data_IF_625682872853
#
_entry.id   IF_625682872853
#
_cell.length_a   1.000
_cell.length_b   1.000
_cell.length_c   1.000
_cell.angle_alpha   90.00
_cell.angle_beta   90.00
_cell.angle_gamma   90.00
#
_symmetry.space_group_name_H-M   'P 1'
#
loop_
_entity.id
_entity.type
_entity.pdbx_description
1 polymer ?
#
# COMPACT_ATOMS: atom_id res chain seq x y z
N UNK A 1 9.27 -7.54 51.42
CA UNK A 1 8.48 -6.83 50.50
C UNK A 1 7.45 -8.05 49.29
N UNK A 2 8.01 -9.10 48.76
CA UNK A 2 7.32 -9.61 47.38
C UNK A 2 6.15 -10.49 48.23
N UNK A 3 6.30 -11.31 49.85
CA UNK A 3 5.40 -11.94 50.27
C UNK A 3 4.38 -11.19 51.66
N UNK A 4 4.50 -9.96 51.59
CA UNK A 4 3.84 -9.10 51.77
C UNK A 4 2.61 -8.53 51.05
N UNK A 5 2.70 -8.82 49.68
CA UNK A 5 2.15 -8.39 48.67
C UNK A 5 2.47 -7.35 47.78
N UNK A 6 3.71 -6.28 48.28
CA UNK A 6 4.34 -5.21 47.66
C UNK A 6 3.90 -4.31 48.57
N UNK A 7 4.32 -2.95 47.65
CA UNK A 7 3.84 -1.64 48.20
C UNK A 7 2.33 -1.17 47.52
N UNK A 8 1.41 -0.85 48.72
CA UNK A 8 0.02 -0.27 48.20
C UNK A 8 -0.03 0.79 47.03
N UNK A 9 -0.67 1.51 46.20
CA UNK A 9 -0.87 2.64 45.74
C UNK A 9 -0.21 4.02 45.91
N UNK A 10 -0.75 4.53 47.30
CA UNK A 10 0.03 5.22 48.27
C UNK A 10 1.84 5.11 48.74
N UNK A 11 1.87 4.03 48.59
CA UNK A 11 3.50 4.14 49.50
C UNK A 11 4.47 4.24 48.61
N UNK A 12 5.16 4.89 48.82
CA UNK A 12 6.69 5.15 48.17
C UNK A 12 7.45 4.11 47.98
N UNK A 13 8.17 4.04 46.71
CA UNK A 13 9.58 3.38 46.27
C UNK A 13 10.82 3.76 46.42
N UNK A 14 10.82 5.21 47.58
CA UNK A 14 11.86 5.80 47.68
C UNK A 14 12.09 6.08 48.90
N UNK A 15 11.54 5.93 49.91
CA UNK A 15 11.30 5.92 51.40
C UNK A 15 10.77 4.41 52.14
N UNK A 16 11.96 3.66 51.52
CA UNK A 16 11.60 2.33 52.60
C UNK A 16 12.46 2.09 53.51
N UNK A 17 11.94 2.27 55.07
CA UNK A 17 13.33 2.48 56.25
C UNK A 17 12.89 1.03 56.83
N UNK A 18 14.26 0.43 57.42
CA UNK A 18 14.30 -0.68 58.15
C UNK A 18 14.55 -0.12 59.45
N UNK A 19 13.71 -0.54 60.55
CA UNK A 19 13.45 0.04 62.12
C UNK A 19 14.27 -1.34 62.66
N UNK A 20 15.20 -0.96 63.59
CA UNK A 20 15.78 -2.16 64.91
C UNK A 20 15.78 -1.28 66.02
N UNK A 21 15.27 -1.85 66.57
CA UNK A 21 15.38 -1.30 68.42
C UNK A 21 14.50 0.32 68.27
N UNK A 22 13.81 1.03 67.77
CA UNK A 22 13.57 2.35 67.45
C UNK A 22 14.57 3.28 66.41
N UNK A 23 15.80 2.61 65.91
CA UNK A 23 16.56 3.69 65.04
C UNK A 23 16.72 2.67 63.88
N UNK A 24 16.58 3.50 63.17
CA UNK A 24 16.31 3.43 61.25
C UNK A 24 18.10 3.39 61.01
N UNK A 25 17.83 1.36 60.29
CA UNK A 25 19.13 1.05 60.01
C UNK A 25 19.53 1.18 58.74
N UNK A 26 18.61 0.94 57.72
CA UNK A 26 18.53 1.28 56.27
C UNK A 26 17.97 2.21 56.26
N UNK A 27 17.86 2.99 54.93
CA UNK A 27 16.98 3.42 54.15
C UNK A 27 17.51 2.87 52.45
N UNK A 28 16.28 2.84 52.09
CA UNK A 28 16.42 2.04 50.72
C UNK A 28 15.26 2.72 49.33
N UNK A 29 15.98 3.24 48.25
CA UNK A 29 15.24 3.54 47.63
C UNK A 29 15.34 2.94 45.96
N UNK A 30 14.28 2.26 45.87
CA UNK A 30 14.39 1.39 44.64
C UNK A 30 14.57 1.69 43.26
N UNK A 31 14.21 2.90 43.54
CA UNK A 31 15.13 3.92 41.95
C UNK A 31 16.13 3.80 42.00
N UNK A 32 16.91 3.50 42.76
CA UNK A 32 18.76 3.30 42.88
C UNK A 32 18.79 2.14 42.32
N UNK A 33 18.34 1.10 43.09
CA UNK A 33 18.22 -0.31 42.65
C UNK A 33 18.27 -0.53 41.21
N UNK A 34 16.49 0.09 40.97
CA UNK A 34 16.02 -0.24 39.37
C UNK A 34 17.33 0.36 38.02
N UNK A 35 17.13 1.61 38.46
CA UNK A 35 18.03 2.72 37.41
C UNK A 35 19.84 2.46 37.51
N UNK A 36 20.25 2.09 38.46
CA UNK A 36 21.86 1.77 38.75
C UNK A 36 22.37 0.42 39.48
N UNK A 37 21.35 -0.26 39.78
CA UNK A 37 21.66 -1.79 39.92
C UNK A 37 22.65 -1.40 41.32
N UNK A 38 22.08 -0.73 41.55
CA UNK A 38 23.30 -0.27 43.36
C UNK A 38 22.01 -1.42 44.12
N UNK A 39 22.07 -1.91 44.87
CA UNK A 39 21.73 -2.89 45.66
C UNK A 39 22.75 -2.01 47.55
N UNK A 40 22.44 -0.99 47.92
CA UNK A 40 23.46 -0.56 48.64
C UNK A 40 22.83 -1.58 50.11
N UNK A 41 23.72 -2.46 50.64
CA UNK A 41 22.97 -2.98 51.72
C UNK A 41 22.04 -3.63 52.09
N UNK A 42 22.03 -4.61 51.30
CA UNK A 42 21.20 -5.51 51.42
C UNK A 42 21.28 -6.49 53.48
N UNK A 43 20.88 -5.55 53.97
CA UNK A 43 20.85 -6.04 55.45
C UNK A 43 20.06 -7.00 56.12
N UNK A 44 20.51 -8.25 56.25
CA UNK A 44 20.11 -9.38 57.08
C UNK A 44 19.11 -9.04 57.88
N UNK A 45 17.27 -9.57 57.70
CA UNK A 45 16.13 -9.25 58.67
C UNK A 45 16.59 -10.08 59.88
N UNK A 46 16.24 -9.30 61.08
CA UNK A 46 16.12 -10.07 62.48
C UNK A 46 15.00 -10.22 63.00
N UNK A 47 14.39 -10.63 63.77
CA UNK A 47 13.75 -11.06 64.39
C UNK A 47 13.46 -9.25 65.20
N UNK A 48 11.66 -8.69 65.21
CA UNK A 48 11.69 -7.70 65.68
C UNK A 48 11.96 -6.18 65.00
N UNK A 49 12.45 -6.80 63.49
CA UNK A 49 12.85 -5.55 62.71
C UNK A 49 11.34 -5.45 61.96
N UNK A 50 11.10 -3.96 62.07
CA UNK A 50 9.82 -3.37 61.06
C UNK A 50 10.10 -2.90 59.81
N UNK A 51 9.76 -2.80 58.52
CA UNK A 51 9.86 -2.21 58.12
C UNK A 51 8.71 -1.30 57.67
N UNK A 52 9.06 0.10 57.17
CA UNK A 52 8.17 1.19 57.38
C UNK A 52 8.16 1.83 55.79
N UNK A 53 7.15 1.69 55.21
CA UNK A 53 7.02 2.19 53.64
C UNK A 53 5.71 3.47 54.04
N UNK A 54 7.11 4.37 53.52
CA UNK A 54 6.35 5.90 53.69
C UNK A 54 4.94 6.12 52.78
N UNK A 55 4.09 7.22 52.69
CA UNK A 55 3.31 7.67 51.50
C UNK A 55 4.61 8.57 50.63
N UNK A 56 4.47 8.34 49.43
CA UNK A 56 5.06 9.07 48.12
C UNK A 56 4.64 10.30 48.60
N UNK A 57 5.80 11.71 48.00
CA UNK A 57 5.42 12.75 48.19
C UNK A 57 4.92 13.66 47.43
N UNK A 58 5.41 13.18 45.90
CA UNK A 58 5.64 13.96 44.70
C UNK A 58 5.27 13.07 43.68
N UNK A 59 4.18 12.46 42.95
CA UNK A 59 4.20 11.78 41.65
C UNK A 59 4.01 12.61 40.25
N UNK A 60 4.34 12.42 39.49
CA UNK A 60 4.59 13.23 38.27
C UNK A 60 4.26 12.62 37.00
N UNK A 61 3.25 12.90 36.26
CA UNK A 61 3.22 12.40 35.13
C UNK A 61 3.56 12.49 33.88
N UNK A 62 4.57 11.74 32.91
CA UNK A 62 5.06 11.84 31.86
C UNK A 62 4.65 10.89 30.48
N UNK A 63 4.21 11.89 29.76
CA UNK A 63 3.13 11.38 28.24
C UNK A 63 3.77 11.81 27.30
N UNK A 64 3.52 11.20 25.93
CA UNK A 64 3.85 11.52 24.72
C UNK A 64 5.32 10.79 24.42
N UNK A 65 6.12 11.39 23.68
CA UNK A 65 6.77 10.67 23.20
C UNK A 65 8.36 10.13 24.43
N UNK A 66 8.51 9.24 24.96
CA UNK A 66 9.41 8.94 26.36
C UNK A 66 9.09 7.37 26.01
N UNK A 67 10.24 6.77 26.18
CA UNK A 67 10.16 5.24 26.26
C UNK A 67 8.90 4.44 27.01
N UNK A 68 8.99 5.24 28.36
CA UNK A 68 8.13 4.33 29.53
C UNK A 68 7.30 5.88 29.99
N UNK A 69 6.43 5.98 29.21
CA UNK A 69 4.89 7.21 29.78
C UNK A 69 4.44 6.28 31.01
N UNK A 70 4.66 7.34 31.77
CA UNK A 70 4.23 6.56 33.19
C UNK A 70 3.94 7.09 34.26
N UNK A 71 3.46 7.89 35.34
CA UNK A 71 3.67 8.06 36.64
C UNK A 71 5.47 7.52 37.48
N UNK A 72 5.84 8.83 37.79
CA UNK A 72 7.25 8.27 38.60
C UNK A 72 7.32 9.14 39.98
N UNK A 73 7.78 8.58 40.87
CA UNK A 73 7.47 9.30 42.32
C UNK A 73 8.87 10.20 42.16
N UNK A 74 9.00 11.65 42.41
CA UNK A 74 10.05 12.44 42.56
C UNK A 74 10.63 12.76 43.60
N UNK A 75 11.95 12.88 43.85
CA UNK A 75 12.45 13.71 45.12
C UNK A 75 12.06 15.36 45.15
N UNK A 76 11.98 16.27 46.12
CA UNK A 76 12.36 17.62 45.99
C UNK A 76 13.09 18.10 45.31
N UNK A 77 14.38 17.73 44.86
CA UNK A 77 15.04 17.96 44.19
C UNK A 77 15.63 17.66 43.12
N UNK A 78 14.36 16.83 42.19
CA UNK A 78 14.91 16.51 41.25
C UNK A 78 14.15 17.34 40.02
N UNK A 79 14.65 16.80 39.18
CA UNK A 79 14.17 17.78 37.66
C UNK A 79 13.67 17.26 36.38
N UNK A 80 13.18 18.09 35.27
CA UNK A 80 13.22 17.42 34.08
C UNK A 80 14.03 16.44 33.85
N UNK A 81 15.27 16.74 33.79
CA UNK A 81 16.37 15.77 33.51
C UNK A 81 16.47 14.98 34.34
N UNK A 82 16.04 14.37 35.35
CA UNK A 82 15.96 13.08 36.38
C UNK A 82 14.65 12.58 35.56
N UNK A 83 13.50 12.90 35.71
CA UNK A 83 12.51 12.69 35.24
C UNK A 83 12.30 12.04 33.89
N UNK A 84 12.47 12.45 32.99
CA UNK A 84 13.64 12.10 31.73
C UNK A 84 14.61 10.89 31.99
N UNK A 85 15.21 11.04 32.48
CA UNK A 85 16.12 9.25 32.72
C UNK A 85 15.33 8.31 33.37
N UNK A 86 14.70 8.57 34.02
CA UNK A 86 13.61 7.46 34.49
C UNK A 86 12.18 6.78 33.49
N UNK A 87 12.10 8.17 32.84
CA UNK A 87 11.59 7.47 31.35
C UNK A 87 12.34 6.64 30.53
N UNK A 88 13.57 6.32 30.47
CA UNK A 88 14.68 5.69 29.72
C UNK A 88 15.04 6.59 28.62
N UNK A 89 14.63 8.36 28.63
CA UNK A 89 14.82 8.97 27.52
C UNK A 89 13.84 8.95 26.43
N UNK A 90 13.98 10.16 25.41
CA UNK A 90 13.22 10.52 24.43
C UNK A 90 13.06 9.35 23.84
N UNK A 91 11.99 8.59 22.38
CA UNK A 91 12.33 8.31 21.75
C UNK A 91 12.51 8.68 20.21
N UNK A 92 12.73 7.75 19.34
CA UNK A 92 13.52 8.66 18.01
C UNK A 92 12.69 9.64 17.33
N UNK A 93 11.60 9.61 17.12
CA UNK A 93 10.63 10.93 16.96
C UNK A 93 10.35 11.83 17.86
N UNK A 94 11.00 12.23 19.08
CA UNK A 94 10.83 13.20 20.29
C UNK A 94 11.60 14.60 19.68
N UNK A 95 9.96 15.35 19.70
CA UNK A 95 10.64 16.81 19.83
C UNK A 95 11.52 17.47 21.51
N UNK A 96 12.94 17.24 21.27
CA UNK A 96 13.78 17.76 22.50
C UNK A 96 13.95 18.86 23.10
N UNK A 97 13.75 19.87 21.93
CA UNK A 97 14.20 21.13 22.35
C UNK A 97 13.58 21.94 23.56
N UNK A 98 12.58 21.73 23.58
CA UNK A 98 11.26 21.96 24.91
C UNK A 98 10.41 21.28 24.77
N UNK A 99 9.81 20.76 26.13
CA UNK A 99 8.74 19.69 26.87
C UNK A 99 7.61 20.77 27.93
N UNK A 100 6.49 20.47 27.18
CA UNK A 100 5.27 21.28 28.49
C UNK A 100 5.17 20.30 29.64
N UNK A 101 4.75 21.21 30.34
CA UNK A 101 4.40 20.79 31.72
C UNK A 101 3.18 21.49 32.24
N UNK A 102 2.16 21.00 33.11
CA UNK A 102 1.09 21.35 33.32
C UNK A 102 0.93 21.34 34.79
N UNK A 103 1.18 22.86 35.48
CA UNK A 103 1.00 22.31 37.10
C UNK A 103 -0.45 22.63 37.38
N UNK A 104 -0.88 21.48 38.48
CA UNK A 104 -1.87 21.64 38.69
C UNK A 104 -2.20 22.32 40.28
N UNK A 105 -1.36 23.38 40.87
CA UNK A 105 -1.04 23.92 41.83
C UNK A 105 -1.79 25.09 42.26
N UNK A 106 -2.20 25.56 42.79
CA UNK A 106 -3.17 26.95 43.40
C UNK A 106 -4.77 26.91 42.78
N UNK A 107 -5.11 27.70 42.16
CA UNK A 107 -6.42 27.99 41.96
C UNK A 107 -6.73 27.86 40.45
N UNK A 108 -5.70 27.82 39.25
CA UNK A 108 -6.09 27.58 38.01
C UNK A 108 -4.64 26.83 37.97
N UNK A 109 -4.68 26.18 36.70
CA UNK A 109 -3.86 25.23 36.10
C UNK A 109 -2.63 26.52 35.38
N UNK A 110 -1.36 25.98 34.97
CA UNK A 110 -0.30 26.47 35.38
C UNK A 110 0.54 25.80 33.57
N UNK A 111 0.59 26.47 32.97
CA UNK A 111 1.53 25.84 31.57
C UNK A 111 2.89 26.67 31.64
N UNK A 112 3.93 25.81 31.77
CA UNK A 112 5.60 25.93 31.71
C UNK A 112 5.81 25.23 30.45
N UNK A 113 6.29 25.73 29.00
CA UNK A 113 7.38 25.46 28.44
C UNK A 113 8.60 25.59 29.02
N UNK A 114 9.41 24.27 28.85
CA UNK A 114 10.83 24.34 30.00
C UNK A 114 11.90 23.98 28.44
N UNK A 115 12.72 24.74 28.09
CA UNK A 115 13.94 24.06 26.76
C UNK A 115 14.72 23.17 27.28
N UNK A 116 15.54 22.64 26.40
CA UNK A 116 16.31 22.11 26.71
C UNK A 116 17.87 22.19 27.47
N UNK A 117 17.80 23.19 27.48
CA UNK A 117 18.55 24.04 28.35
C UNK A 117 18.72 24.17 29.82
N UNK A 118 17.26 24.49 30.42
CA UNK A 118 16.57 24.39 31.55
C UNK A 118 16.27 23.04 32.12
N UNK A 119 15.96 22.25 31.90
CA UNK A 119 16.11 20.68 32.14
C UNK A 119 16.59 19.98 32.88
N UNK A 120 18.13 20.38 33.40
CA UNK A 120 18.74 19.90 34.86
C UNK A 120 18.50 21.62 35.54
N UNK A 121 17.53 22.15 35.18
CA UNK A 121 17.73 23.12 36.44
C UNK A 121 16.00 23.30 37.09
N UNK A 122 14.82 23.04 35.85
CA UNK A 122 13.72 23.09 36.10
C UNK A 122 12.81 22.10 37.12
N UNK A 123 12.54 22.07 38.30
CA UNK A 123 11.95 21.22 39.48
C UNK A 123 10.44 21.14 39.17
N UNK A 124 10.33 19.91 39.40
CA UNK A 124 8.96 19.20 39.19
C UNK A 124 8.20 19.66 40.61
N UNK A 125 6.95 19.51 40.74
CA UNK A 125 5.97 19.23 41.84
C UNK A 125 4.71 18.14 41.72
N UNK A 126 4.39 17.90 42.73
CA UNK A 126 3.30 16.82 42.96
C UNK A 126 2.30 17.09 42.08
N UNK A 127 1.53 16.56 41.17
CA UNK A 127 0.39 16.37 40.44
C UNK A 127 1.45 17.07 39.21
N UNK A 128 2.29 17.13 38.87
CA UNK A 128 2.83 18.11 36.93
C UNK A 128 2.59 17.20 36.42
N UNK A 129 2.32 17.26 35.43
CA UNK A 129 2.07 17.02 33.99
C UNK A 129 2.72 17.35 32.80
N UNK A 130 3.62 16.37 32.37
CA UNK A 130 4.83 15.95 31.62
C UNK A 130 4.85 15.92 30.38
N UNK A 131 4.73 16.66 29.57
CA UNK A 131 4.09 16.39 27.88
C UNK A 131 5.48 16.17 26.99
N UNK A 132 5.98 15.44 25.96
CA UNK A 132 7.12 15.35 25.37
C UNK A 132 5.96 15.06 23.89
N UNK A 133 6.17 16.17 23.42
CA UNK A 133 6.14 16.00 21.56
C UNK A 133 6.42 15.82 20.93
N UNK A 134 6.17 15.05 19.49
CA UNK A 134 6.61 14.85 18.45
C UNK A 134 7.45 15.69 17.67
N UNK A 135 7.86 15.41 16.64
CA UNK A 135 8.68 16.48 15.22
C UNK A 135 7.88 16.56 14.41
N UNK A 136 7.51 17.83 14.04
CA UNK A 136 6.30 17.73 13.12
C UNK A 136 6.42 16.88 12.04
N UNK A 137 5.49 16.22 11.69
CA UNK A 137 5.50 15.93 10.06
C UNK A 137 5.83 16.74 8.90
N UNK A 138 6.62 16.91 8.69
CA UNK A 138 7.51 17.81 8.05
C UNK A 138 8.61 18.42 7.46
N UNK A 139 8.60 18.56 6.26
CA UNK A 139 10.26 17.94 5.70
C UNK A 139 10.80 19.29 5.75
N UNK A 140 12.16 19.91 6.36
CA UNK A 140 12.98 21.73 6.45
C UNK A 140 13.33 21.18 5.14
N UNK A 141 13.66 20.48 4.32
CA UNK A 141 14.40 20.64 2.68
C UNK A 141 14.49 19.69 1.94
N UNK A 142 13.05 19.17 1.41
CA UNK A 142 12.00 18.16 0.15
C UNK A 142 11.77 19.22 -0.46
N UNK A 143 12.53 17.83 -1.90
CA UNK A 143 12.05 18.28 -2.68
C UNK A 143 11.85 16.81 -3.54
N UNK A 144 10.54 16.37 -4.14
CA UNK A 144 10.05 15.50 -5.07
C UNK A 144 9.62 15.76 -6.34
N UNK A 145 10.13 14.40 -6.96
CA UNK A 145 9.76 14.04 -8.05
C UNK A 145 9.39 13.08 -8.93
N UNK A 146 8.27 12.81 -9.93
CA UNK A 146 7.60 11.44 -10.10
C UNK A 146 6.83 11.68 -11.48
N UNK A 147 6.94 10.33 -12.12
CA UNK A 147 6.28 10.33 -13.25
C UNK A 147 7.21 9.57 -14.15
N UNK A 148 8.05 10.15 -15.21
CA UNK A 148 8.65 9.85 -16.39
C UNK A 148 10.11 9.75 -15.74
N UNK A 149 10.76 9.28 -15.32
CA UNK A 149 11.88 9.38 -14.37
C UNK A 149 12.55 7.89 -14.19
N UNK A 150 13.41 8.15 -13.82
CA UNK A 150 14.12 6.45 -13.55
C UNK A 150 14.16 6.22 -12.08
N UNK A 151 14.48 7.24 -11.70
CA UNK A 151 14.19 7.17 -9.55
C UNK A 151 13.13 8.37 -9.12
N UNK A 152 11.43 8.24 -9.21
CA UNK A 152 10.81 8.49 -8.63
C UNK A 152 11.12 8.67 -7.30
N UNK A 153 10.79 9.90 -6.71
CA UNK A 153 11.47 9.93 -4.92
C UNK A 153 11.25 11.31 -4.41
N UNK A 154 11.39 11.23 -2.98
CA UNK A 154 12.58 12.43 -2.16
C UNK A 154 13.60 12.55 -2.45
N UNK A 155 14.07 13.91 -2.85
CA UNK A 155 15.58 14.35 -2.75
C UNK A 155 15.63 15.64 -1.50
N UNK A 156 16.64 15.84 -1.43
CA UNK A 156 17.15 16.68 -0.53
C UNK A 156 17.31 17.83 -1.12
N UNK A 157 16.39 19.15 -1.22
CA UNK A 157 17.27 20.22 -1.94
C UNK A 157 18.48 21.07 -1.17
N UNK A 158 19.23 21.10 -1.74
CA UNK A 158 21.11 21.11 -1.33
C UNK A 158 21.58 22.07 -2.28
N UNK A 159 23.30 22.57 -1.75
CA UNK A 159 23.74 23.21 -2.85
C UNK A 159 24.03 21.77 -4.11
N UNK A 160 23.63 20.58 -4.51
CA UNK A 160 23.77 20.10 -5.45
C UNK A 160 22.49 19.67 -6.30
N UNK A 161 21.29 19.84 -5.54
CA UNK A 161 19.94 19.84 -6.13
C UNK A 161 19.30 20.95 -5.67
N UNK A 162 19.68 22.13 -6.37
CA UNK A 162 18.83 23.59 -6.39
C UNK A 162 18.05 23.55 -7.23
N UNK A 163 18.29 23.01 -8.57
CA UNK A 163 17.61 23.54 -9.92
C UNK A 163 16.79 22.07 -10.53
N UNK A 164 15.88 22.67 -11.32
CA UNK A 164 15.13 20.99 -12.00
C UNK A 164 15.83 20.31 -13.00
N UNK A 165 16.79 20.74 -13.47
CA UNK A 165 18.07 20.10 -14.57
C UNK A 165 18.86 19.11 -13.40
N UNK A 166 19.43 20.07 -12.33
CA UNK A 166 19.97 18.71 -11.59
C UNK A 166 19.34 17.60 -10.55
N UNK A 167 18.11 18.18 -10.09
CA UNK A 167 16.86 17.34 -9.86
C UNK A 167 16.37 15.89 -10.62
N UNK A 168 16.73 16.05 -11.96
CA UNK A 168 16.27 15.45 -12.95
C UNK A 168 17.61 14.45 -13.11
N UNK A 169 19.01 15.23 -13.26
CA UNK A 169 19.70 14.56 -13.31
C UNK A 169 20.35 13.37 -11.79
N UNK A 170 20.06 14.09 -10.51
CA UNK A 170 20.27 12.90 -9.53
C UNK A 170 19.10 12.27 -9.53
N UNK A 171 17.35 12.32 -9.78
CA UNK A 171 17.16 11.11 -10.48
C UNK A 171 17.54 10.09 -11.59
N UNK A 172 18.60 9.99 -11.88
CA UNK A 172 19.66 9.08 -13.07
C UNK A 172 18.72 9.48 -14.15
N UNK A 173 17.54 10.82 -14.65
CA UNK A 173 17.61 11.11 -15.76
C UNK A 173 16.10 11.16 -16.03
N UNK A 174 15.95 10.84 -17.40
CA UNK A 174 14.67 10.99 -17.74
C UNK A 174 14.60 9.50 -18.42
N UNK A 175 13.17 8.76 -18.66
CA UNK A 175 12.69 7.75 -19.07
C UNK A 175 12.43 7.90 -20.89
N UNK A 176 12.87 6.84 -21.84
CA UNK A 176 12.15 7.18 -22.51
C UNK A 176 10.62 7.71 -23.38
N UNK A 177 9.76 7.74 -22.54
CA UNK A 177 8.48 7.76 -22.48
C UNK A 177 8.19 9.20 -21.71
N UNK A 178 9.21 10.16 -21.64
CA UNK A 178 8.86 11.11 -20.97
C UNK A 178 8.63 12.23 -21.89
N UNK A 179 7.63 12.59 -21.42
CA UNK A 179 6.72 13.89 -22.22
C UNK A 179 7.52 15.25 -21.96
N UNK A 180 8.71 15.68 -22.94
CA UNK A 180 9.47 16.95 -21.91
C UNK A 180 8.78 18.59 -22.66
N UNK A 181 7.46 18.58 -23.46
CA UNK A 181 7.36 19.52 -23.54
C UNK A 181 6.16 20.52 -22.50
N UNK A 182 5.93 20.10 -21.64
CA UNK A 182 5.00 20.52 -20.63
C UNK A 182 5.16 19.31 -19.38
N UNK A 183 6.39 19.91 -18.38
CA UNK A 183 6.45 18.61 -17.27
C UNK A 183 5.83 20.23 -16.21
N UNK A 184 4.80 19.77 -15.09
CA UNK A 184 4.64 20.76 -13.90
C UNK A 184 5.51 20.30 -12.93
N UNK A 185 5.56 21.68 -12.64
CA UNK A 185 6.04 21.78 -11.16
C UNK A 185 4.82 22.51 -9.83
N UNK A 186 4.51 21.97 -9.42
CA UNK A 186 3.74 22.00 -7.96
C UNK A 186 4.89 22.96 -7.15
N UNK A 187 4.06 24.03 -6.69
CA UNK A 187 5.18 24.98 -5.78
C UNK A 187 4.27 25.29 -4.43
N UNK A 188 4.66 25.06 -3.05
CA UNK A 188 4.22 25.02 -1.73
C UNK A 188 4.39 26.97 -1.87
N UNK A 189 3.37 27.93 -1.20
CA UNK A 189 3.77 28.99 -1.21
C UNK A 189 4.11 29.38 0.42
N UNK A 190 4.28 30.17 0.72
CA UNK A 190 4.23 30.52 2.17
C UNK A 190 2.57 30.67 2.52
N UNK A 191 1.75 30.83 2.34
CA UNK A 191 0.27 30.96 2.87
C UNK A 191 -0.17 29.34 2.70
N UNK A 192 0.66 28.12 2.60
CA UNK A 192 0.26 26.94 2.22
C UNK A 192 -0.32 26.40 0.78
N UNK A 193 -1.04 27.64 0.10
CA UNK A 193 -1.69 27.70 -1.55
C UNK A 193 -0.58 26.67 -2.27
N UNK A 194 -1.26 26.24 -3.31
CA UNK A 194 -0.03 25.69 -4.12
C UNK A 194 -0.38 26.67 -5.71
N UNK A 195 0.69 26.25 -6.06
CA UNK A 195 0.86 26.97 -7.25
C UNK A 195 1.64 26.15 -8.61
N UNK A 196 0.92 25.89 -10.34
CA UNK A 196 1.52 25.24 -10.89
C UNK A 196 1.99 26.11 -11.72
N UNK A 197 3.69 25.59 -12.02
CA UNK A 197 4.51 25.97 -12.89
C UNK A 197 4.48 25.33 -13.92
N UNK A 198 4.34 25.77 -14.88
CA UNK A 198 4.60 24.78 -16.48
C UNK A 198 6.35 24.78 -16.65
N UNK A 199 6.66 23.79 -16.82
CA UNK A 199 8.03 23.86 -17.23
C UNK A 199 8.66 23.00 -18.82
N UNK A 200 9.05 23.71 -19.77
CA UNK A 200 9.42 23.62 -20.64
C UNK A 200 11.06 22.70 -20.75
N UNK A 201 10.94 21.96 -20.48
CA UNK A 201 12.10 20.21 -19.72
C UNK A 201 12.71 19.98 -20.91
N UNK A 202 12.57 20.05 -22.05
CA UNK A 202 12.81 20.18 -23.24
C UNK A 202 14.14 21.51 -23.28
N UNK A 203 13.61 22.55 -23.05
CA UNK A 203 14.31 23.52 -23.36
C UNK A 203 15.48 24.00 -22.37
N UNK A 204 15.25 23.63 -20.95
CA UNK A 204 15.84 23.63 -20.07
C UNK A 204 17.32 22.58 -20.18
N UNK A 205 16.85 21.61 -20.79
CA UNK A 205 17.75 20.08 -21.29
C UNK A 205 19.01 20.44 -21.87
N UNK A 206 18.50 21.43 -22.97
CA UNK A 206 19.00 22.03 -24.34
C UNK A 206 19.77 22.41 -23.89
N UNK A 207 19.27 24.08 -22.70
CA UNK A 207 19.89 25.18 -22.46
C UNK A 207 19.84 25.99 -23.48
N UNK A 208 18.09 26.14 -23.79
CA UNK A 208 17.81 26.97 -24.69
C UNK A 208 16.47 27.80 -23.94
N UNK A 209 16.18 27.44 -23.10
CA UNK A 209 15.78 28.05 -21.77
C UNK A 209 16.44 28.26 -20.18
N UNK A 210 16.06 29.04 -19.63
CA UNK A 210 16.91 29.36 -18.37
C UNK A 210 16.09 27.99 -17.18
N UNK A 211 17.32 27.82 -16.41
CA UNK A 211 16.84 26.51 -15.40
C UNK A 211 15.81 26.92 -14.42
N UNK A 212 15.02 26.01 -14.03
CA UNK A 212 14.19 26.80 -12.89
C UNK A 212 15.03 26.58 -11.63
N UNK A 213 15.05 27.67 -10.54
CA UNK A 213 15.57 27.08 -9.21
C UNK A 213 14.16 26.63 -8.56
N UNK A 214 14.24 25.41 -7.54
CA UNK A 214 13.52 24.60 -7.04
C UNK A 214 13.80 25.44 -5.43
N UNK A 215 12.15 25.44 -4.98
CA UNK A 215 11.81 25.61 -3.79
C UNK A 215 12.02 24.52 -2.52
N UNK A 216 11.28 24.42 -1.35
CA UNK A 216 11.33 23.63 -0.38
C UNK A 216 9.99 23.49 -0.49
N UNK A 217 9.10 21.97 -0.73
CA UNK A 217 8.60 21.02 -0.46
C UNK A 217 8.15 21.42 -2.67
N UNK A 218 8.53 21.73 -3.20
CA UNK A 218 8.26 21.88 -4.80
C UNK A 218 8.17 20.29 -5.59
N UNK A 219 7.39 19.95 -5.88
CA UNK A 219 7.01 18.55 -6.62
C UNK A 219 6.81 18.64 -7.95
N UNK A 220 8.27 18.26 -8.60
CA UNK A 220 8.07 18.13 -10.15
C UNK A 220 7.35 16.69 -10.81
N UNK A 221 6.84 16.66 -11.67
CA UNK A 221 5.69 15.05 -12.04
C UNK A 221 5.90 15.63 -13.80
N UNK A 222 6.82 14.66 -13.85
CA UNK A 222 7.05 14.53 -15.66
C UNK A 222 6.10 13.81 -15.91
N UNK A 223 5.23 13.89 -17.29
CA UNK A 223 4.23 13.03 -17.19
C UNK A 223 4.81 12.15 -18.42
N UNK A 224 4.62 11.05 -18.21
CA UNK A 224 4.90 9.89 -19.68
C UNK A 224 3.66 10.34 -20.68
N UNK A 225 4.65 10.14 -21.96
CA UNK A 225 3.42 9.77 -23.44
C UNK A 225 2.52 8.87 -23.14
N UNK A 226 2.64 8.03 -22.27
CA UNK A 226 1.49 6.92 -22.31
C UNK A 226 0.83 6.99 -21.13
N UNK A 227 0.29 8.30 -20.60
CA UNK A 227 0.16 8.43 -19.80
C UNK A 227 -0.69 9.42 -20.32
N UNK A 228 -0.95 10.51 -20.76
CA UNK A 228 -1.24 11.42 -22.04
C UNK A 228 -2.61 10.73 -22.56
N UNK A 229 -2.43 9.77 -22.97
CA UNK A 229 -2.92 8.98 -23.88
C UNK A 229 -4.00 7.89 -23.43
N UNK A 230 -5.37 7.62 -23.99
CA UNK A 230 -6.13 6.08 -23.60
C UNK A 230 -5.40 5.00 -23.23
N UNK A 231 -5.54 4.23 -22.76
CA UNK A 231 -4.68 3.00 -22.89
C UNK A 231 -5.22 2.06 -23.93
N UNK A 232 -4.37 1.90 -25.29
CA UNK A 232 -4.77 1.60 -26.48
C UNK A 232 -5.20 -0.10 -26.28
N UNK A 233 -6.21 -0.46 -26.56
CA UNK A 233 -6.45 -1.71 -26.24
C UNK A 233 -7.37 -2.71 -27.71
N UNK A 234 -6.87 -3.75 -27.78
CA UNK A 234 -7.47 -4.88 -29.09
C UNK A 234 -8.86 -6.15 -28.09
N UNK A 235 -10.37 -5.94 -28.02
CA UNK A 235 -10.52 -6.91 -27.48
C UNK A 235 -11.34 -8.09 -28.78
N UNK A 236 -10.92 -9.07 -27.91
CA UNK A 236 -11.11 -10.33 -28.80
C UNK A 236 -12.09 -11.44 -28.22
N UNK A 237 -13.11 -11.62 -28.78
CA UNK A 237 -14.56 -12.66 -27.87
C UNK A 237 -14.92 -13.60 -28.98
N UNK A 238 -16.17 -14.35 -28.14
CA UNK A 238 -16.58 -16.00 -29.19
C UNK A 238 -15.71 -17.22 -28.80
N UNK A 239 -15.56 -18.05 -29.88
CA UNK A 239 -14.65 -19.25 -29.67
C UNK A 239 -13.43 -19.56 -29.75
N UNK A 240 -13.02 -18.82 -28.52
CA UNK A 240 -11.33 -18.80 -28.24
C UNK A 240 -11.06 -19.32 -26.88
N UNK A 241 -10.23 -19.75 -26.72
CA UNK A 241 -10.13 -20.55 -25.06
C UNK A 241 -10.22 -19.45 -23.91
N UNK A 242 -9.05 -18.26 -24.14
CA UNK A 242 -9.28 -16.86 -22.89
C UNK A 242 -10.13 -15.86 -24.15
N UNK A 243 -11.50 -15.69 -24.38
CA UNK A 243 -12.07 -13.93 -24.24
C UNK A 243 -11.40 -13.12 -23.56
N UNK A 244 -11.04 -11.90 -24.29
CA UNK A 244 -11.17 -10.79 -23.22
C UNK A 244 -10.43 -9.61 -23.96
N UNK A 245 -9.78 -8.49 -23.56
CA UNK A 245 -8.99 -7.37 -23.79
C UNK A 245 -7.77 -7.26 -23.82
N UNK A 246 -7.25 -7.22 -24.75
CA UNK A 246 -5.63 -7.21 -24.50
C UNK A 246 -5.28 -5.70 -24.83
N UNK A 247 -3.97 -5.57 -24.28
CA UNK A 247 -2.83 -4.29 -24.71
C UNK A 247 -2.26 -4.75 -26.23
N UNK A 248 -3.07 -3.22 -27.09
CA UNK A 248 -2.49 -3.03 -28.47
C UNK A 248 -1.20 -2.86 -28.54
N UNK A 249 -0.33 -3.53 -29.82
CA UNK A 249 1.02 -3.46 -29.18
C UNK A 249 1.17 -3.14 -31.34
N UNK A 250 2.03 -2.35 -31.92
CA UNK A 250 2.27 -2.29 -33.00
C UNK A 250 2.36 -3.49 -34.36
N UNK A 251 1.71 -3.63 -35.72
CA UNK A 251 1.77 -4.84 -36.35
C UNK A 251 1.04 -5.97 -35.88
N UNK A 252 0.42 -5.30 -34.77
CA UNK A 252 -0.57 -7.02 -34.17
C UNK A 252 -1.74 -7.07 -35.21
N UNK A 253 -1.53 -8.85 -35.54
CA UNK A 253 -2.44 -9.18 -36.40
C UNK A 253 -3.52 -10.10 -36.03
N UNK A 254 -4.67 -10.54 -36.74
CA UNK A 254 -5.29 -11.02 -36.06
C UNK A 254 -4.85 -12.87 -35.39
N UNK A 255 -4.21 -12.84 -36.21
CA UNK A 255 -3.64 -14.34 -35.96
C UNK A 255 -2.60 -14.17 -34.29
N UNK A 256 -1.59 -13.22 -34.10
CA UNK A 256 -1.33 -13.11 -33.20
C UNK A 256 -2.21 -12.66 -31.77
N UNK A 257 -3.44 -11.85 -32.19
CA UNK A 257 -4.39 -12.07 -30.95
C UNK A 257 -5.57 -13.47 -30.91
N UNK A 258 -5.54 -14.09 -31.88
CA UNK A 258 -5.72 -15.78 -31.54
C UNK A 258 -5.22 -16.29 -30.46
N UNK A 259 -3.40 -16.33 -31.09
CA UNK A 259 -2.39 -16.80 -30.19
C UNK A 259 -2.25 -16.22 -28.87
N UNK A 260 -2.48 -15.23 -28.59
CA UNK A 260 -2.89 -14.45 -27.52
C UNK A 260 -3.96 -15.07 -26.45
N UNK A 261 -4.81 -15.32 -27.26
CA UNK A 261 -6.31 -15.85 -26.77
C UNK A 261 -6.34 -17.43 -26.26
N UNK A 262 -4.83 -17.82 -27.04
CA UNK A 262 -4.90 -19.16 -26.42
C UNK A 262 -4.98 -20.26 -27.27
N UNK A 263 -5.53 -19.91 -28.59
CA UNK A 263 -6.14 -20.20 -29.82
C UNK A 263 -7.68 -20.48 -29.77
N UNK A 264 -7.68 -20.71 -30.83
CA UNK A 264 -9.58 -21.38 -31.08
C UNK A 264 -10.27 -22.63 -30.53
N UNK A 265 -11.28 -22.29 -29.96
CA UNK A 265 -12.14 -23.95 -29.65
C UNK A 265 -12.26 -24.23 -30.88
N UNK A 266 -12.74 -25.85 -30.24
CA UNK A 266 -13.19 -27.13 -30.86
C UNK A 266 -14.57 -26.38 -31.72
N UNK A 267 -15.19 -25.34 -31.57
CA UNK A 267 -16.47 -24.95 -31.38
C UNK A 267 -16.67 -23.66 -32.66
N UNK A 268 -15.26 -23.75 -33.20
CA UNK A 268 -14.90 -22.25 -33.90
C UNK A 268 -15.34 -22.05 -34.82
N UNK A 269 -15.97 -20.75 -36.07
CA UNK A 269 -16.20 -20.95 -37.05
C UNK A 269 -15.23 -20.56 -37.95
N UNK A 270 -14.17 -21.57 -38.74
CA UNK A 270 -12.44 -20.95 -39.55
C UNK A 270 -13.23 -20.11 -40.29
N UNK A 271 -14.38 -19.98 -41.00
CA UNK A 271 -15.13 -18.73 -41.85
C UNK A 271 -15.70 -17.85 -41.91
N UNK A 272 -15.48 -17.40 -40.54
CA UNK A 272 -15.99 -16.05 -39.87
C UNK A 272 -15.73 -15.49 -38.62
N UNK A 273 -14.52 -15.09 -39.11
CA UNK A 273 -13.69 -14.14 -38.05
C UNK A 273 -14.12 -12.81 -38.61
N UNK A 274 -14.45 -11.76 -37.73
CA UNK A 274 -15.26 -10.60 -37.87
C UNK A 274 -14.23 -9.91 -37.32
N UNK A 275 -13.61 -8.53 -37.71
CA UNK A 275 -13.11 -7.07 -37.05
C UNK A 275 -13.74 -6.29 -37.09
N UNK A 276 -14.56 -5.35 -36.15
CA UNK A 276 -15.21 -4.12 -35.25
C UNK A 276 -14.45 -3.23 -35.30
N UNK A 277 -14.36 -2.39 -36.30
CA UNK A 277 -13.43 -1.08 -36.40
C UNK A 277 -14.03 -0.01 -36.07
N UNK A 278 -13.80 0.85 -34.87
CA UNK A 278 -14.43 2.25 -35.04
C UNK A 278 -14.42 3.00 -35.69
N UNK A 279 -15.36 4.20 -36.83
CA UNK A 279 -14.81 4.76 -36.75
C UNK A 279 -14.61 6.53 -36.37
N UNK A 280 -13.21 6.63 -36.34
CA UNK A 280 -12.90 8.40 -35.34
C UNK A 280 -12.78 9.07 -36.76
N UNK A 281 -13.49 10.28 -36.52
CA UNK A 281 -12.78 11.33 -36.67
C UNK A 281 -13.24 12.74 -35.63
N UNK A 282 -12.01 13.13 -35.28
CA UNK A 282 -11.88 13.89 -34.53
C UNK A 282 -12.30 15.31 -34.92
N UNK A 283 -11.89 15.69 -35.79
CA UNK A 283 -12.56 16.71 -36.96
C UNK A 283 -14.15 17.21 -37.07
N UNK A 284 -14.89 15.68 -36.98
CA UNK A 284 -16.29 15.86 -37.65
C UNK A 284 -17.14 16.54 -36.60
N UNK A 285 -17.44 17.64 -37.14
CA UNK A 285 -18.60 18.72 -36.31
C UNK A 285 -20.33 17.91 -36.81
N UNK A 286 -20.84 17.02 -37.29
CA UNK A 286 -21.46 16.27 -37.70
C UNK A 286 -21.74 14.95 -37.27
N UNK A 287 -23.05 14.62 -37.23
CA UNK A 287 -23.53 13.00 -36.40
C UNK A 287 -23.47 12.16 -38.00
N UNK A 288 -22.36 11.22 -37.57
CA UNK A 288 -22.51 10.55 -38.40
C UNK A 288 -22.81 9.11 -38.19
N UNK A 289 -24.08 8.53 -39.74
CA UNK A 289 -25.33 7.16 -38.94
C UNK A 289 -23.95 6.23 -39.09
N UNK A 290 -22.97 6.24 -39.05
CA UNK A 290 -22.08 4.89 -39.56
C UNK A 290 -21.36 5.19 -38.30
N UNK A 291 -21.24 3.96 -37.46
CA UNK A 291 -20.37 4.16 -36.12
C UNK A 291 -19.35 2.94 -36.39
N UNK A 292 -19.44 2.04 -37.29
CA UNK A 292 -18.75 1.00 -37.24
C UNK A 292 -17.98 0.56 -38.76
N UNK A 293 -16.62 -0.20 -38.97
CA UNK A 293 -16.57 -0.55 -40.48
C UNK A 293 -16.56 -2.20 -39.84
N UNK A 294 -16.81 -3.04 -40.44
CA UNK A 294 -16.48 -4.67 -40.50
C UNK A 294 -15.89 -5.22 -41.55
N UNK A 295 -14.69 -5.73 -41.15
CA UNK A 295 -14.04 -6.69 -42.05
C UNK A 295 -14.37 -8.07 -41.67
N UNK A 296 -14.32 -9.33 -42.70
CA UNK A 296 -14.57 -10.52 -42.54
C UNK A 296 -13.24 -11.69 -43.23
N UNK A 297 -13.06 -12.48 -42.14
CA UNK A 297 -11.69 -13.20 -42.37
C UNK A 297 -12.08 -14.21 -42.52
N UNK A 298 -11.27 -15.57 -43.58
CA UNK A 298 -11.54 -16.95 -43.39
C UNK A 298 -10.31 -17.35 -42.82
N UNK A 299 -10.26 -18.37 -41.68
CA UNK A 299 -9.32 -19.10 -41.13
C UNK A 299 -9.15 -20.26 -41.15
N UNK A 300 -7.94 -20.87 -42.11
CA UNK A 300 -7.43 -21.91 -42.14
C UNK A 300 -6.23 -22.05 -41.26
N UNK A 301 -6.45 -23.38 -40.16
CA UNK A 301 -5.48 -24.03 -39.01
C UNK A 301 -4.72 -22.92 -38.46
N UNK A 302 -5.93 -22.43 -38.34
CA UNK A 302 -5.40 -20.89 -36.92
C UNK A 302 -4.36 -19.73 -38.04
N UNK A 303 -4.27 -19.76 -39.29
CA UNK A 303 -3.69 -18.82 -39.95
C UNK A 303 -4.88 -18.25 -40.84
N UNK A 304 -4.69 -16.74 -41.38
CA UNK A 304 -5.49 -16.13 -42.50
C UNK A 304 -5.04 -16.72 -44.03
N UNK A 305 -6.37 -17.25 -44.06
CA UNK A 305 -6.44 -17.62 -45.97
C UNK A 305 -6.05 -16.68 -47.00
N UNK A 306 -6.40 -15.19 -46.41
CA UNK A 306 -5.62 -14.30 -47.49
C UNK A 306 -4.39 -13.93 -47.43
N UNK A 307 -4.05 -13.47 -48.79
CA UNK A 307 -2.88 -13.28 -48.52
C UNK A 307 -2.65 -11.62 -48.64
N UNK A 308 -1.82 -11.29 -46.99
CA UNK A 308 -1.36 -10.15 -46.75
C UNK A 308 -2.11 -10.26 -44.87
N UNK A 309 -0.98 -9.76 -44.55
CA UNK A 309 -1.48 -9.36 -43.03
C UNK A 309 -2.27 -7.98 -42.66
N UNK A 310 -3.53 -8.23 -41.96
CA UNK A 310 -4.54 -7.56 -41.91
C UNK A 310 -4.28 -6.91 -40.69
N UNK A 311 -3.22 -5.68 -40.34
CA UNK A 311 -2.87 -5.40 -39.15
C UNK A 311 -4.02 -4.91 -38.27
N UNK A 312 -4.51 -4.98 -37.20
CA UNK A 312 -5.56 -4.48 -36.14
C UNK A 312 -4.96 -3.18 -35.45
N UNK A 313 -5.82 -2.64 -35.58
CA UNK A 313 -5.94 -0.98 -34.61
C UNK A 313 -6.91 -0.94 -33.56
N UNK A 314 -6.30 0.50 -32.78
CA UNK A 314 -6.69 -0.07 -31.44
C UNK A 314 -7.57 0.34 -31.06
N UNK A 315 -8.62 -0.32 -30.22
CA UNK A 315 -10.01 -0.39 -30.12
C UNK A 315 -10.55 -1.24 -31.17
N UNK A 316 -9.92 -1.86 -31.72
CA UNK A 316 -10.79 -3.22 -32.73
C UNK A 316 -11.32 -4.39 -31.51
N UNK A 317 -12.53 -4.38 -32.44
CA UNK A 317 -13.06 -5.68 -31.71
C UNK A 317 -13.18 -7.02 -32.39
N UNK A 318 -12.48 -7.89 -32.38
CA UNK A 318 -12.42 -9.68 -32.92
C UNK A 318 -13.33 -10.46 -32.24
N UNK A 319 -14.10 -10.55 -33.42
CA UNK A 319 -15.17 -11.73 -33.30
C UNK A 319 -15.08 -12.80 -33.67
N UNK A 320 -14.50 -14.27 -32.93
CA UNK A 320 -14.61 -15.84 -33.37
C UNK A 320 -16.02 -16.28 -33.30
N UNK A 321 -16.46 -16.48 -34.32
CA UNK A 321 -18.22 -16.94 -33.96
C UNK A 321 -18.48 -18.82 -34.08
N UNK A 322 -19.42 -18.93 -33.55
CA UNK A 322 -19.40 -20.93 -33.15
C UNK A 322 -19.98 -21.17 -34.56
N UNK A 323 -19.24 -22.32 -35.11
CA UNK A 323 -19.96 -23.06 -36.26
C UNK A 323 -20.93 -23.72 -35.73
N UNK A 324 -22.24 -23.45 -36.87
CA UNK A 324 -23.84 -23.27 -36.68
C UNK A 324 -23.54 -25.15 -36.92
N UNK A 325 -22.53 -25.90 -37.60
CA UNK A 325 -22.53 -27.13 -37.74
C UNK A 325 -21.94 -28.24 -36.63
N UNK A 326 -20.89 -27.43 -35.53
CA UNK A 326 -20.82 -28.00 -34.16
C UNK A 326 -21.75 -28.40 -32.79
N UNK A 327 -21.92 -30.10 -32.76
CA UNK A 327 -22.74 -30.14 -31.84
C UNK A 327 -22.24 -30.81 -30.82
N UNK A 328 -22.35 -30.41 -29.90
CA UNK A 328 -21.54 -31.23 -28.54
C UNK A 328 -22.71 -32.67 -28.34
N UNK A 329 -21.44 -33.59 -28.28
CA UNK A 329 -22.27 -35.27 -27.93
C UNK A 329 -23.03 -34.94 -27.04
N UNK A 330 -23.85 -35.41 -27.20
CA UNK A 330 -25.13 -35.31 -26.14
C UNK A 330 -25.53 -37.29 -25.49
N UNK A 331 -25.47 -37.54 -24.16
CA UNK A 331 -25.58 -38.70 -23.73
C UNK A 331 -26.54 -38.73 -23.07
N UNK A 332 -27.22 -40.18 -23.37
CA UNK A 332 -28.21 -40.85 -22.75
C UNK A 332 -27.67 -42.24 -21.85
N UNK A 333 -27.94 -42.24 -20.60
CA UNK A 333 -27.85 -43.72 -19.81
C UNK A 333 -29.23 -45.08 -19.89
N UNK A 334 -28.27 -45.74 -20.54
CA UNK A 334 -29.86 -46.93 -20.20
C UNK A 334 -29.21 -47.91 -19.35
N UNK A 335 -30.27 -48.11 -18.52
CA UNK A 335 -30.36 -49.21 -17.42
C UNK A 335 -31.19 -50.18 -16.85
N UNK A 336 -30.86 -51.05 -16.50
CA UNK A 336 -31.80 -51.96 -16.20
C UNK A 336 -31.55 -53.50 -17.10
N UNK A 337 -32.94 -54.15 -17.55
CA UNK A 337 -32.75 -55.59 -18.22
C UNK A 337 -32.95 -55.17 -19.72
N UNK A 338 -31.13 -54.77 -20.09
CA UNK A 338 -30.75 -54.60 -21.20
C UNK A 338 -29.61 -55.26 -21.66
N UNK A 339 -28.92 -55.92 -22.62
CA UNK A 339 -28.01 -56.57 -22.92
C UNK A 339 -26.55 -55.96 -21.81
N UNK A 340 -26.21 -54.36 -22.56
CA UNK A 340 -25.50 -53.72 -22.35
C UNK A 340 -26.10 -52.57 -21.82
N UNK A 341 -25.79 -52.26 -20.52
CA UNK A 341 -26.22 -50.76 -19.54
C UNK A 341 -24.97 -50.30 -19.98
N UNK A 342 -25.78 -48.84 -19.90
CA UNK A 342 -24.36 -47.94 -19.52
C UNK A 342 -24.55 -46.66 -20.60
N UNK A 343 -23.62 -45.94 -20.83
CA UNK A 343 -23.66 -44.39 -21.29
C UNK A 343 -23.79 -44.20 -22.81
N UNK A 344 -24.76 -44.05 -23.83
CA UNK A 344 -24.85 -43.92 -25.27
C UNK A 344 -24.64 -42.64 -25.67
N UNK A 345 -24.11 -42.53 -26.92
CA UNK A 345 -24.32 -40.83 -27.46
C UNK A 345 -24.54 -41.25 -28.15
N UNK A 346 -26.18 -39.56 -28.29
CA UNK A 346 -26.65 -39.58 -29.32
C UNK A 346 -26.57 -39.51 -30.70
N UNK A 347 -26.70 -40.19 -31.71
CA UNK A 347 -26.02 -39.86 -33.03
C UNK A 347 -26.65 -39.07 -34.18
N UNK A 348 -27.74 -38.43 -33.93
CA UNK A 348 -29.15 -37.96 -34.34
C UNK A 348 -29.88 -37.42 -33.64
N UNK A 349 -30.06 -35.82 -34.34
CA UNK A 349 -31.32 -34.67 -33.16
C UNK A 349 -32.53 -35.60 -32.76
N UNK A 350 -33.22 -36.64 -33.23
CA UNK A 350 -34.48 -37.00 -33.85
C UNK A 350 -34.23 -38.53 -33.46
N UNK A 351 -33.06 -39.12 -32.85
CA UNK A 351 -33.07 -40.76 -32.52
C UNK A 351 -34.36 -41.17 -31.39
N UNK A 352 -34.88 -42.15 -31.84
CA UNK A 352 -35.93 -42.66 -30.82
C UNK A 352 -35.48 -43.49 -29.57
N UNK A 353 -36.07 -43.60 -29.21
CA UNK A 353 -36.04 -44.61 -27.89
C UNK A 353 -35.51 -46.18 -28.39
N UNK A 354 -36.43 -46.67 -29.18
CA UNK A 354 -36.35 -47.97 -29.73
C UNK A 354 -34.76 -47.75 -30.49
N UNK A 355 -33.76 -46.92 -30.79
CA UNK A 355 -32.53 -47.03 -31.82
C UNK A 355 -31.85 -47.14 -31.28
N UNK A 356 -31.90 -46.42 -29.91
CA UNK A 356 -30.45 -46.57 -28.51
C UNK A 356 -30.80 -47.89 -28.03
N UNK A 357 -32.50 -48.35 -27.25
CA UNK A 357 -32.41 -50.05 -26.60
C UNK A 357 -31.79 -50.87 -27.93
N UNK A 358 -32.04 -50.73 -29.12
CA UNK A 358 -31.02 -51.58 -30.37
C UNK A 358 -29.76 -51.34 -30.33
N UNK A 359 -29.22 -50.66 -30.07
CA UNK A 359 -27.50 -50.49 -29.48
C UNK A 359 -27.12 -51.09 -28.55
N UNK A 360 -28.30 -50.98 -27.15
CA UNK A 360 -27.83 -51.74 -25.82
C UNK A 360 -27.88 -53.14 -26.10
N UNK A 361 -28.58 -53.64 -27.48
CA UNK A 361 -28.59 -55.20 -27.76
C UNK A 361 -29.79 -55.75 -27.12
N UNK A 362 -31.03 -54.47 -27.20
CA UNK A 362 -32.31 -55.09 -26.44
C UNK A 362 -32.79 -54.94 -25.24
N UNK A 363 -33.88 -55.15 -25.05
CA UNK A 363 -34.67 -55.98 -24.19
C UNK A 363 -34.04 -57.46 -23.31
N UNK A 364 -33.83 -57.52 -22.41
CA UNK A 364 -33.49 -59.18 -22.06
C UNK A 364 -34.84 -59.53 -21.53
N UNK A 365 -35.90 -59.12 -21.27
CA UNK A 365 -37.41 -59.38 -21.23
C UNK A 365 -37.53 -60.45 -22.32
N UNK A 366 -37.46 -60.21 -23.65
CA UNK A 366 -38.30 -60.53 -24.63
C UNK A 366 -36.98 -61.68 -25.54
N UNK A 367 -35.84 -61.89 -24.79
CA UNK A 367 -35.08 -62.92 -25.23
C UNK A 367 -34.74 -64.12 -24.38
N UNK A 368 -35.99 -64.39 -23.59
CA UNK A 368 -36.33 -65.69 -23.20
C UNK A 368 -36.59 -66.53 -24.41
N UNK A 369 -36.06 -67.82 -24.49
CA UNK A 369 -36.64 -68.58 -25.17
C UNK A 369 -37.72 -69.53 -24.77
N UNK A 370 -38.93 -69.90 -25.19
CA UNK A 370 -40.43 -70.69 -24.72
C UNK A 370 -39.75 -72.14 -25.10
#
# INVERSE_FOLDING_TARGET
MYRAGGVNNIGSLRDIRLVRNGETIEHLDVYEFIMQGKMNDDVRLQEGDVIIVSPYQSLVEIVGKVKRPMYYEMKPAETVASLLKYAGGFMGDAYKKAVRIIRKSGREHQVYNVDEMDYSVFRLDDGDLMTVDAVLDRFENKVEVSGAVYRPGLYQLDGEVNTVKQLIKKAEGLRGDAFLARVLLDREREDLTHEMVAVDLEGIMNGTVSDIPLQKNDHLYVPGIHDLKESETVSIYGEVLNPGTFLYSDNLTIEDMIVQAGGLTEAAATTCVSVTRRIKDPKSTAYSSKLAETFTFDIKDGLLTVAGSFYLQPFDVVQVRRSPAYQVQRMVTVAGEVLFSGSYSLLKKNERLSDVIGRAGGCLLYTSPS
#
